data_IF_131010877344
#
_entry.id   IF_131010877344
#
_cell.length_a   1.000
_cell.length_b   1.000
_cell.length_c   1.000
_cell.angle_alpha   90.00
_cell.angle_beta   90.00
_cell.angle_gamma   90.00
#
_symmetry.space_group_name_H-M   'P 1'
#
loop_
_entity.id
_entity.type
_entity.pdbx_description
1 polymer ?
#
# COMPACT_ATOMS: atom_id res chain seq x y z
N UNK A 1 12.01 11.11 -11.44
CA UNK A 1 12.41 9.41 -12.98
C UNK A 1 13.26 8.79 -12.82
N UNK A 2 12.72 7.42 -12.60
CA UNK A 2 13.82 6.28 -13.02
C UNK A 2 14.75 6.09 -13.88
N UNK A 3 16.03 5.99 -13.68
CA UNK A 3 16.68 5.69 -14.98
C UNK A 3 16.52 4.78 -15.81
N UNK A 4 15.43 3.87 -15.55
CA UNK A 4 15.28 3.05 -16.72
C UNK A 4 13.84 3.79 -17.63
N UNK A 5 12.76 4.64 -16.80
CA UNK A 5 12.07 5.14 -17.37
C UNK A 5 12.89 6.65 -18.39
N UNK A 6 13.93 7.15 -17.86
CA UNK A 6 14.95 7.97 -18.93
C UNK A 6 15.46 7.06 -20.17
N UNK A 7 15.68 6.06 -19.69
CA UNK A 7 16.17 5.07 -20.90
C UNK A 7 15.28 4.63 -21.90
N UNK A 8 14.16 4.26 -21.41
CA UNK A 8 12.65 3.58 -22.05
C UNK A 8 12.87 4.97 -23.02
N UNK A 9 12.54 6.45 -22.44
CA UNK A 9 12.15 6.85 -23.44
C UNK A 9 13.30 7.35 -24.79
N UNK A 10 14.38 7.45 -24.35
CA UNK A 10 15.49 7.94 -25.32
C UNK A 10 15.45 6.82 -26.33
N UNK A 11 15.45 5.62 -25.97
CA UNK A 11 15.32 3.97 -26.52
C UNK A 11 14.06 4.40 -27.21
N UNK A 12 12.81 5.12 -27.21
CA UNK A 12 11.67 5.37 -28.04
C UNK A 12 11.92 6.27 -28.87
N UNK A 13 12.49 7.41 -28.64
CA UNK A 13 12.90 8.52 -29.25
C UNK A 13 13.68 8.49 -30.46
N UNK A 14 14.54 7.92 -30.15
CA UNK A 14 15.72 7.23 -30.86
C UNK A 14 14.95 6.03 -31.86
N UNK A 15 13.85 5.25 -31.35
CA UNK A 15 13.95 4.62 -32.44
C UNK A 15 12.48 5.53 -33.89
N UNK A 16 12.00 6.32 -33.38
CA UNK A 16 11.16 7.15 -33.69
C UNK A 16 11.98 7.82 -35.18
N UNK A 17 13.22 8.33 -34.72
CA UNK A 17 13.89 9.40 -35.72
C UNK A 17 14.54 7.98 -36.63
N UNK A 18 14.89 6.88 -35.98
CA UNK A 18 15.34 6.01 -37.79
C UNK A 18 14.43 5.84 -38.29
N UNK A 19 12.77 5.70 -37.40
CA UNK A 19 12.34 5.36 -38.78
C UNK A 19 11.96 6.46 -39.80
N UNK A 20 12.17 8.02 -39.06
CA UNK A 20 11.70 8.71 -39.89
C UNK A 20 12.99 8.77 -41.02
N UNK A 21 14.01 8.81 -40.75
CA UNK A 21 15.39 8.58 -41.26
C UNK A 21 15.01 7.21 -42.57
N UNK A 22 14.44 6.21 -42.40
CA UNK A 22 14.23 5.57 -43.01
C UNK A 22 13.54 5.69 -44.16
N UNK A 23 12.33 6.20 -43.69
CA UNK A 23 11.31 6.79 -44.95
C UNK A 23 12.38 7.47 -45.59
N UNK A 24 12.70 8.67 -45.34
CA UNK A 24 13.64 9.74 -46.20
C UNK A 24 14.26 8.77 -46.93
N UNK A 25 15.49 8.05 -46.81
CA UNK A 25 16.26 7.21 -47.11
C UNK A 25 15.81 6.38 -48.47
N UNK A 26 14.48 5.99 -47.99
CA UNK A 26 13.80 4.93 -48.88
C UNK A 26 13.00 5.50 -50.08
N UNK A 27 13.07 7.02 -49.91
CA UNK A 27 12.25 7.86 -51.28
C UNK A 27 13.46 8.28 -52.23
N UNK A 28 14.95 8.00 -51.94
CA UNK A 28 16.17 8.14 -52.22
C UNK A 28 16.85 6.91 -53.07
N UNK A 29 15.65 5.76 -52.88
CA UNK A 29 16.08 4.20 -53.85
C UNK A 29 17.47 4.03 -53.20
N UNK A 30 17.92 4.29 -51.67
CA UNK A 30 19.33 4.10 -51.14
C UNK A 30 18.56 2.28 -50.26
N UNK A 31 18.31 1.31 -50.98
CA UNK A 31 18.04 -0.01 -50.25
C UNK A 31 19.08 -0.45 -49.22
N UNK A 32 19.92 -0.01 -49.44
CA UNK A 32 20.84 -1.09 -48.01
C UNK A 32 20.99 -0.31 -46.61
N UNK A 33 20.61 1.80 -47.28
CA UNK A 33 20.66 2.53 -46.34
C UNK A 33 19.18 2.31 -45.23
N UNK A 34 18.25 1.87 -46.06
CA UNK A 34 16.75 1.61 -45.66
C UNK A 34 16.90 0.71 -44.77
N UNK A 35 17.17 -0.59 -45.33
CA UNK A 35 17.13 -1.69 -44.57
C UNK A 35 18.16 -1.61 -43.19
N UNK A 36 19.46 -1.48 -43.21
CA UNK A 36 20.05 -1.15 -41.64
C UNK A 36 18.92 0.02 -41.05
N UNK A 37 18.42 0.89 -41.60
CA UNK A 37 18.03 2.16 -40.42
C UNK A 37 16.54 1.36 -40.08
N UNK A 38 15.95 0.42 -40.42
CA UNK A 38 14.76 0.20 -40.16
C UNK A 38 14.89 -1.76 -39.16
N UNK A 39 16.26 -1.91 -39.31
CA UNK A 39 17.02 -2.52 -38.48
C UNK A 39 17.09 -2.07 -37.16
N UNK A 40 17.96 -1.26 -37.35
CA UNK A 40 18.06 -0.16 -36.29
C UNK A 40 16.93 0.16 -35.15
N UNK A 41 15.79 0.90 -36.24
CA UNK A 41 14.86 0.98 -36.11
C UNK A 41 13.77 0.17 -34.65
N UNK A 42 14.07 -1.00 -35.29
CA UNK A 42 12.81 -2.02 -35.00
C UNK A 42 14.29 -2.42 -33.52
N UNK A 43 15.36 -2.75 -33.39
CA UNK A 43 16.45 -3.00 -32.50
C UNK A 43 15.67 -1.69 -31.19
N UNK A 44 16.16 -0.71 -31.28
CA UNK A 44 15.86 0.59 -30.58
C UNK A 44 14.67 0.14 -30.41
N UNK A 45 13.29 0.66 -30.44
CA UNK A 45 11.79 -0.21 -30.30
C UNK A 45 12.03 -1.46 -29.32
N UNK A 46 12.63 -2.21 -29.27
CA UNK A 46 12.27 -3.67 -29.14
C UNK A 46 12.97 -3.74 -27.56
N UNK A 47 14.26 -2.77 -27.42
CA UNK A 47 14.82 -2.18 -26.23
C UNK A 47 13.79 -1.02 -25.48
N UNK A 48 13.24 -0.51 -26.15
CA UNK A 48 12.48 0.52 -25.68
C UNK A 48 10.72 -0.12 -24.89
N UNK A 49 10.58 -1.10 -25.37
CA UNK A 49 9.71 -2.08 -25.04
C UNK A 49 9.84 -2.76 -23.33
N UNK A 50 11.07 -3.44 -23.92
CA UNK A 50 12.08 -4.08 -23.08
C UNK A 50 11.45 -3.83 -21.52
N UNK A 51 12.62 -2.21 -21.84
CA UNK A 51 12.98 -1.17 -20.64
C UNK A 51 11.61 -0.70 -20.28
N UNK A 52 10.46 -0.45 -20.74
CA UNK A 52 9.22 -0.04 -20.40
C UNK A 52 8.51 -1.43 -19.70
N UNK A 53 8.60 -2.60 -20.02
CA UNK A 53 8.29 -3.85 -19.34
C UNK A 53 8.43 -4.49 -18.32
N UNK A 54 10.05 -3.71 -17.77
CA UNK A 54 10.54 -4.13 -16.91
C UNK A 54 10.11 -2.97 -15.99
N UNK A 55 10.18 -2.11 -16.12
CA UNK A 55 9.76 -0.17 -15.11
C UNK A 55 8.23 -1.05 -14.57
N UNK A 56 7.31 -1.38 -15.22
CA UNK A 56 5.82 -1.65 -15.39
C UNK A 56 5.75 -2.61 -13.96
N UNK A 57 6.64 -3.52 -14.43
CA UNK A 57 6.66 -4.79 -13.58
C UNK A 57 7.63 -4.57 -12.57
N UNK A 58 8.34 -3.88 -12.12
CA UNK A 58 9.13 -3.51 -11.02
C UNK A 58 8.12 -2.52 -10.19
N UNK A 59 7.03 -1.61 -10.89
CA UNK A 59 6.03 -0.25 -9.91
C UNK A 59 5.03 -1.38 -9.73
N UNK A 60 4.90 -2.15 -10.85
CA UNK A 60 4.02 -3.39 -9.79
C UNK A 60 4.22 -4.20 -8.82
N UNK A 61 5.19 -4.24 -8.85
CA UNK A 61 5.57 -5.40 -7.79
C UNK A 61 5.66 -4.67 -6.23
N UNK A 62 6.13 -3.35 -6.64
CA UNK A 62 6.30 -2.94 -5.35
C UNK A 62 4.88 -1.49 -4.70
N UNK A 63 3.95 -1.76 -5.92
CA UNK A 63 2.51 -1.49 -5.36
C UNK A 63 1.91 -2.87 -4.70
N UNK A 64 2.22 -4.08 -4.48
CA UNK A 64 1.92 -5.15 -4.28
C UNK A 64 2.53 -5.42 -3.13
N UNK A 65 3.43 -4.76 -2.72
CA UNK A 65 4.65 -5.04 -1.21
C UNK A 65 4.68 -3.98 -0.59
N UNK A 66 4.09 -3.21 -1.16
CA UNK A 66 4.03 -1.69 -0.35
C UNK A 66 3.42 -2.05 0.90
N UNK A 67 3.77 -1.75 2.22
CA UNK A 67 3.22 -1.59 3.52
C UNK A 67 3.40 0.31 4.05
N UNK A 68 2.27 0.71 4.45
CA UNK A 68 2.38 1.84 4.99
C UNK A 68 1.99 1.86 6.35
N UNK A 69 2.61 2.94 7.30
CA UNK A 69 2.50 2.84 8.63
C UNK A 69 1.18 3.68 8.98
N UNK A 70 -0.01 3.32 9.63
CA UNK A 70 -1.19 3.87 9.19
C UNK A 70 -1.25 4.39 11.05
N UNK A 71 -0.58 3.69 11.91
CA UNK A 71 -0.65 3.90 13.42
C UNK A 71 0.59 3.41 14.22
N UNK A 72 1.18 4.25 15.07
CA UNK A 72 2.27 3.73 16.18
C UNK A 72 1.57 3.62 17.32
N UNK A 73 1.39 2.54 18.22
CA UNK A 73 0.50 2.71 19.35
C UNK A 73 1.74 1.96 20.60
N UNK A 74 1.58 2.47 21.41
CA UNK A 74 2.53 2.28 22.39
C UNK A 74 1.46 1.97 23.73
N UNK A 75 1.84 0.91 24.47
CA UNK A 75 1.15 0.15 25.16
C UNK A 75 1.37 -0.38 26.35
N UNK A 76 1.17 0.35 27.65
CA UNK A 76 1.48 0.19 28.90
C UNK A 76 0.03 -0.58 29.82
N UNK A 77 0.97 -2.28 30.01
CA UNK A 77 -0.14 -2.89 31.38
C UNK A 77 -0.01 -2.13 32.52
N UNK A 78 -1.68 -1.79 32.98
CA UNK A 78 -1.53 -1.16 34.26
C UNK A 78 -2.49 -2.04 35.02
N UNK A 79 -2.89 -2.99 34.52
CA UNK A 79 -3.84 -4.21 35.36
C UNK A 79 -3.83 -5.35 34.90
N UNK A 80 -4.31 -6.73 35.92
CA UNK A 80 -4.83 -7.42 34.91
C UNK A 80 -6.13 -7.59 34.03
N UNK A 81 -5.48 -7.99 32.47
CA UNK A 81 -6.53 -7.38 31.19
C UNK A 81 -6.90 -6.18 31.13
N UNK A 82 -5.92 -4.91 31.60
CA UNK A 82 -5.85 -4.08 31.28
C UNK A 82 -4.54 -2.76 31.13
N UNK A 83 -4.73 -2.47 30.49
CA UNK A 83 -3.38 -1.64 29.93
C UNK A 83 -4.11 -0.32 28.93
N UNK A 84 -3.22 0.72 29.18
CA UNK A 84 -3.62 2.25 28.42
C UNK A 84 -2.75 1.65 26.98
N UNK A 85 -3.46 2.09 25.75
CA UNK A 85 -2.90 2.03 24.64
C UNK A 85 -2.81 4.25 23.91
N UNK A 86 -1.36 4.18 23.98
CA UNK A 86 -0.96 5.67 23.06
C UNK A 86 -0.65 5.25 21.61
N UNK A 87 -2.30 5.65 20.75
CA UNK A 87 -1.96 5.40 19.75
C UNK A 87 -1.62 6.99 18.91
N UNK A 88 -0.85 6.90 18.31
CA UNK A 88 -0.20 8.17 17.25
C UNK A 88 -0.14 8.24 15.97
N UNK A 89 -1.46 8.68 15.43
CA UNK A 89 -1.54 8.80 13.46
C UNK A 89 -0.71 9.41 12.65
N UNK A 90 -0.16 9.15 11.53
CA UNK A 90 0.07 9.55 10.60
C UNK A 90 0.03 11.27 10.64
N UNK A 91 -1.18 11.59 10.74
CA UNK A 91 -0.95 13.41 10.43
C UNK A 91 -0.97 14.01 11.92
N UNK A 92 -0.15 13.22 13.15
CA UNK A 92 0.28 13.85 14.00
C UNK A 92 -0.74 13.39 15.56
N UNK A 93 -2.03 13.46 15.12
CA UNK A 93 -2.93 13.27 16.68
C UNK A 93 -2.56 11.98 17.31
N UNK A 94 -2.58 12.21 18.73
CA UNK A 94 -2.29 11.14 19.44
C UNK A 94 -3.78 11.10 20.05
N UNK A 95 -3.85 9.60 20.56
CA UNK A 95 -5.09 9.55 21.49
C UNK A 95 -4.48 8.45 22.57
N UNK A 96 -5.64 8.70 23.78
CA UNK A 96 -4.77 7.87 25.02
C UNK A 96 -6.50 6.98 25.06
N UNK A 97 -6.17 5.66 25.22
CA UNK A 97 -7.26 5.08 25.24
C UNK A 97 -6.90 3.92 26.85
N UNK A 98 -8.08 3.60 27.19
CA UNK A 98 -7.67 2.50 28.73
C UNK A 98 -8.77 1.16 28.34
N UNK A 99 -7.83 0.51 28.05
CA UNK A 99 -8.56 -0.87 27.13
C UNK A 99 -8.40 -1.47 28.28
N UNK A 100 -9.73 -2.69 28.17
CA UNK A 100 -9.88 -3.87 28.84
C UNK A 100 -9.45 -4.83 27.78
N UNK A 101 -8.83 -5.95 28.03
CA UNK A 101 -8.40 -6.84 27.73
C UNK A 101 -7.01 -7.68 27.34
N UNK A 102 -6.70 -8.79 26.93
CA UNK A 102 -5.37 -9.57 27.03
C UNK A 102 -4.79 -8.85 25.67
N UNK A 103 -5.20 -8.66 24.59
CA UNK A 103 -5.12 -8.22 23.54
C UNK A 103 -5.17 -6.84 22.60
N UNK A 104 -4.45 -6.27 22.38
CA UNK A 104 -4.63 -4.63 21.52
C UNK A 104 -5.29 -5.04 20.24
N UNK A 105 -6.74 -4.65 20.11
CA UNK A 105 -6.90 -5.09 19.01
C UNK A 105 -7.44 -3.60 17.97
N UNK A 106 -7.44 -3.55 16.77
CA UNK A 106 -7.41 -2.76 15.82
C UNK A 106 -7.90 -2.98 14.37
N UNK A 107 -8.76 -2.19 13.71
CA UNK A 107 -9.84 -2.35 12.85
C UNK A 107 -9.39 -1.08 11.78
N UNK A 108 -9.61 -1.72 10.71
CA UNK A 108 -9.59 -0.52 9.45
C UNK A 108 -10.20 -1.02 8.43
N UNK A 109 -10.81 0.36 7.79
CA UNK A 109 -11.83 0.30 6.10
C UNK A 109 -10.41 0.29 4.89
N UNK A 110 -10.63 -1.01 4.02
CA UNK A 110 -9.61 -1.05 3.13
C UNK A 110 -10.20 -0.98 1.93
N UNK A 111 -9.94 -0.24 0.79
CA UNK A 111 -9.82 -0.56 -0.15
C UNK A 111 -9.06 -0.54 -1.25
N UNK A 112 -8.95 -1.95 -1.58
CA UNK A 112 -8.05 -2.54 -2.91
C UNK A 112 -8.36 -2.33 -3.86
N UNK A 113 -7.69 -1.63 -5.26
CA UNK A 113 -7.49 -1.33 -6.15
C UNK A 113 -7.62 -2.86 -6.86
N UNK A 114 -7.67 -2.85 -7.92
CA UNK A 114 -7.61 -4.09 -8.62
C UNK A 114 -5.88 -4.03 -9.37
N UNK A 115 -5.43 -4.81 -9.46
CA UNK A 115 -3.75 -4.78 -9.97
C UNK A 115 -3.80 -3.68 -10.64
N UNK A 116 -4.68 -4.03 -12.15
CA UNK A 116 -4.64 -2.65 -13.46
C UNK A 116 -4.00 -1.35 -12.99
N UNK A 117 -4.99 -1.00 -11.58
CA UNK A 117 -5.22 0.08 -11.57
C UNK A 117 -3.84 0.60 -10.65
N UNK A 118 -3.60 -0.46 -9.91
CA UNK A 118 -2.38 0.09 -9.00
C UNK A 118 -0.58 0.26 -9.89
N UNK A 119 -1.27 -0.71 -10.94
CA UNK A 119 -0.15 -0.35 -11.78
C UNK A 119 0.21 1.15 -12.17
N UNK A 120 -1.31 1.69 -12.65
CA UNK A 120 -1.02 2.88 -12.92
C UNK A 120 -1.16 4.29 -11.70
N UNK A 121 -0.87 3.69 -10.53
CA UNK A 121 -0.27 4.18 -9.27
C UNK A 121 -1.00 4.47 -8.46
N UNK A 122 -2.39 3.91 -8.33
CA UNK A 122 -3.11 4.11 -7.34
C UNK A 122 -2.83 3.24 -6.19
N UNK A 123 -2.96 3.87 -4.93
CA UNK A 123 -2.27 2.71 -4.09
C UNK A 123 -3.67 2.20 -3.10
N UNK A 124 -3.87 1.30 -2.20
CA UNK A 124 -4.42 0.88 -1.31
C UNK A 124 -5.03 2.18 -0.34
N UNK A 125 -6.28 2.40 -0.34
CA UNK A 125 -6.89 3.34 0.55
C UNK A 125 -6.86 2.73 1.79
N UNK A 126 -6.79 3.24 2.95
CA UNK A 126 -7.39 2.72 3.96
C UNK A 126 -7.66 3.89 4.91
N UNK A 127 -8.49 3.41 5.83
CA UNK A 127 -9.47 4.36 7.33
C UNK A 127 -8.92 3.53 8.53
N UNK A 128 -8.39 4.12 9.60
CA UNK A 128 -8.94 2.95 10.75
C UNK A 128 -10.24 3.56 11.22
N UNK A 129 -10.63 2.34 11.50
CA UNK A 129 -12.15 2.64 11.83
C UNK A 129 -12.16 2.74 13.67
N UNK A 130 -11.87 1.86 14.28
CA UNK A 130 -11.75 1.85 16.01
C UNK A 130 -10.14 0.76 16.62
N UNK A 131 -10.43 1.24 17.65
CA UNK A 131 -9.17 0.22 18.87
C UNK A 131 -10.06 -0.24 19.76
N UNK A 132 -9.26 -1.43 20.02
CA UNK A 132 -10.28 -2.52 21.51
C UNK A 132 -9.26 -2.90 22.01
N UNK A 133 -9.96 -3.74 23.29
CA UNK A 133 -9.19 -4.81 23.46
C UNK A 133 -10.05 -5.99 23.29
N UNK A 134 -9.45 -7.66 23.08
CA UNK A 134 -9.95 -8.37 23.01
C UNK A 134 -9.24 -9.47 24.33
N UNK A 135 -10.16 -10.19 24.71
CA UNK A 135 -9.85 -11.34 25.75
C UNK A 135 -9.28 -12.68 25.11
N UNK A 136 -8.27 -13.26 25.47
CA UNK A 136 -8.07 -14.94 25.28
C UNK A 136 -8.72 -15.85 25.28
N UNK A 137 -9.20 -15.87 26.79
CA UNK A 137 -10.41 -16.99 27.63
C UNK A 137 -11.66 -16.96 26.63
N UNK A 138 -12.37 -17.59 26.24
CA UNK A 138 -13.95 -17.56 25.61
C UNK A 138 -15.01 -17.36 26.65
N UNK A 139 -14.44 -17.83 27.88
CA UNK A 139 -15.38 -17.35 28.87
C UNK A 139 -15.67 -15.56 28.84
N UNK A 140 -14.26 -15.09 29.38
CA UNK A 140 -13.73 -14.16 29.31
C UNK A 140 -14.25 -12.71 28.35
N UNK A 141 -14.16 -13.35 27.28
CA UNK A 141 -14.28 -12.75 25.32
C UNK A 141 -16.39 -12.28 25.39
N UNK A 142 -16.88 -13.51 26.70
CA UNK A 142 -18.61 -13.41 26.49
C UNK A 142 -19.00 -13.14 27.46
N UNK A 143 -18.35 -13.16 28.52
CA UNK A 143 -18.90 -12.36 30.30
C UNK A 143 -18.41 -11.25 30.36
N UNK A 144 -17.66 -10.28 29.69
CA UNK A 144 -16.41 -9.84 29.93
C UNK A 144 -16.73 -7.79 29.58
N UNK A 145 -16.55 -6.88 29.86
CA UNK A 145 -17.36 -5.74 29.39
C UNK A 145 -15.84 -5.25 28.15
N UNK A 146 -16.70 -5.00 27.13
CA UNK A 146 -15.63 -4.77 26.25
C UNK A 146 -15.21 -3.17 25.69
N UNK A 147 -13.97 -2.45 25.63
CA UNK A 147 -13.82 -1.47 25.52
C UNK A 147 -13.48 -1.57 23.84
N UNK A 148 -14.40 -0.16 23.11
CA UNK A 148 -14.23 -0.27 21.74
C UNK A 148 -13.87 1.70 21.83
N UNK A 149 -12.97 2.25 21.03
CA UNK A 149 -13.02 3.25 20.87
C UNK A 149 -13.07 3.81 19.23
N UNK A 150 -13.31 4.80 18.66
CA UNK A 150 -13.85 5.21 17.32
C UNK A 150 -12.20 6.18 17.20
N UNK A 151 -11.43 5.57 15.67
CA UNK A 151 -10.19 5.97 15.26
C UNK A 151 -10.18 6.92 14.26
N UNK A 152 -11.64 6.72 13.59
CA UNK A 152 -11.91 7.29 12.72
C UNK A 152 -12.29 8.79 12.97
N UNK A 153 -11.98 9.32 11.61
CA UNK A 153 -12.74 10.79 11.35
C UNK A 153 -14.07 10.65 10.69
N UNK A 154 -15.31 11.28 11.09
CA UNK A 154 -16.52 11.42 9.92
C UNK A 154 -16.13 12.90 9.21
N UNK A 155 -15.52 11.72 7.86
CA UNK A 155 -15.33 12.74 6.71
C UNK A 155 -16.57 13.01 6.19
N UNK A 156 -16.67 14.19 5.49
CA UNK A 156 -17.94 14.82 5.09
C UNK A 156 -18.13 13.86 3.68
N UNK A 157 -16.82 13.13 3.02
CA UNK A 157 -16.84 12.61 1.55
C UNK A 157 -16.46 11.24 2.05
N UNK A 158 -17.58 10.46 2.76
CA UNK A 158 -17.30 8.26 2.49
C UNK A 158 -17.08 7.86 1.74
N UNK A 159 -15.92 7.65 1.07
CA UNK A 159 -15.77 7.64 0.10
C UNK A 159 -15.90 5.71 -0.20
N UNK A 160 -15.53 5.52 0.90
CA UNK A 160 -16.27 3.71 1.14
C UNK A 160 -17.39 3.86 1.02
N UNK A 161 -18.65 4.31 1.47
CA UNK A 161 -19.72 4.55 1.51
C UNK A 161 -20.02 4.60 -0.05
N UNK A 162 -19.38 5.72 -0.49
CA UNK A 162 -19.71 5.75 -2.08
C UNK A 162 -19.27 4.79 -3.21
N UNK A 163 -18.14 4.22 -2.86
CA UNK A 163 -18.15 2.67 -3.41
C UNK A 163 -19.12 1.47 -2.96
N UNK A 164 -19.21 1.61 -2.01
CA UNK A 164 -20.47 0.86 -1.34
C UNK A 164 -21.88 0.67 -2.07
N UNK A 165 -21.97 2.11 -2.31
CA UNK A 165 -23.28 2.08 -2.86
C UNK A 165 -23.50 2.59 -4.25
N UNK A 166 -22.54 1.98 -4.62
CA UNK A 166 -22.05 2.46 -6.63
C UNK A 166 -21.37 1.34 -7.26
N UNK A 167 -21.69 -0.25 -6.86
CA UNK A 167 -20.70 -1.47 -6.94
C UNK A 167 -20.57 -1.56 -8.37
N UNK A 168 -21.58 -1.55 -9.53
CA UNK A 168 -21.47 -1.73 -10.56
C UNK A 168 -20.46 -0.79 -11.29
N UNK A 169 -20.46 0.64 -10.96
CA UNK A 169 -19.73 1.37 -12.25
C UNK A 169 -18.05 1.52 -11.35
N UNK A 170 -18.04 0.94 -10.34
CA UNK A 170 -16.62 0.49 -9.75
C UNK A 170 -15.99 -0.63 -9.41
N UNK A 171 -16.89 -1.90 -10.03
CA UNK A 171 -16.65 -2.82 -9.90
C UNK A 171 -15.30 -3.47 -11.08
N UNK A 172 -15.32 -2.87 -12.22
CA UNK A 172 -13.88 -3.13 -13.11
C UNK A 172 -12.33 -2.61 -12.08
N UNK A 173 -12.66 -1.78 -11.99
CA UNK A 173 -11.44 -1.07 -11.00
C UNK A 173 -11.02 -1.34 -9.30
N UNK A 174 -12.56 -1.81 -8.66
CA UNK A 174 -11.86 -2.02 -7.11
C UNK A 174 -11.99 -3.57 -7.18
N UNK A 175 -12.12 -3.95 -6.31
CA UNK A 175 -11.70 -5.45 -6.14
C UNK A 175 -12.11 -6.02 -4.96
N UNK A 176 -12.21 -5.32 -3.94
CA UNK A 176 -12.36 -5.95 -2.38
C UNK A 176 -12.40 -4.33 -1.08
N UNK A 177 -13.35 -4.29 -0.79
CA UNK A 177 -13.04 -3.94 0.66
C UNK A 177 -13.71 -4.41 1.46
N UNK A 178 -12.51 -4.61 2.80
CA UNK A 178 -13.75 -4.60 3.96
C UNK A 178 -12.82 -4.96 5.33
N UNK A 179 -13.51 -4.28 6.19
CA UNK A 179 -12.55 -4.56 7.70
C UNK A 179 -11.82 -5.04 7.49
N UNK A 180 -10.26 -4.99 8.02
CA UNK A 180 -9.15 -5.99 8.47
C UNK A 180 -8.80 -5.79 9.68
N UNK A 181 -8.66 -6.89 10.39
CA UNK A 181 -8.51 -6.35 11.40
C UNK A 181 -7.61 -6.98 12.37
N UNK A 182 -6.47 -6.94 13.05
CA UNK A 182 -5.55 -7.30 13.72
C UNK A 182 -5.29 -7.62 14.86
N UNK A 183 -4.35 -8.12 15.71
CA UNK A 183 -4.65 -8.08 17.31
C UNK A 183 -3.17 -8.41 18.12
N UNK A 184 -2.61 -7.95 18.79
CA UNK A 184 -1.18 -8.32 19.50
C UNK A 184 -1.81 -8.62 21.04
N UNK A 185 -1.05 -9.59 21.35
CA UNK A 185 -0.82 -9.64 23.45
C UNK A 185 -0.06 -8.93 23.70
N UNK A 186 -0.61 -8.11 24.50
CA UNK A 186 -0.06 -7.30 25.67
C UNK A 186 0.33 -7.83 27.33
N UNK A 187 1.50 -8.08 27.03
CA UNK A 187 2.01 -8.82 28.26
C UNK A 187 2.99 -7.66 28.59
N UNK A 188 3.39 -6.69 28.08
CA UNK A 188 4.56 -6.24 28.69
C UNK A 188 4.52 -4.49 28.05
N UNK A 189 5.29 -3.50 28.75
CA UNK A 189 5.09 -2.61 27.80
C UNK A 189 5.70 -2.49 26.59
N UNK A 190 5.02 -1.94 25.66
CA UNK A 190 5.35 -2.25 24.34
C UNK A 190 5.17 -1.12 23.08
N UNK A 191 5.74 -1.11 22.22
CA UNK A 191 5.50 -0.34 20.94
C UNK A 191 5.69 -0.87 20.04
N UNK A 192 4.17 -1.06 18.81
CA UNK A 192 4.10 -1.55 17.90
C UNK A 192 3.47 -0.90 16.87
N UNK A 193 4.04 -1.00 15.13
CA UNK A 193 3.34 -0.42 14.03
C UNK A 193 2.25 -0.82 13.77
N UNK A 194 1.09 -0.08 13.68
CA UNK A 194 0.18 -0.96 12.69
C UNK A 194 0.34 -0.59 11.02
N UNK A 195 0.41 -1.61 10.56
CA UNK A 195 1.06 -1.17 8.83
C UNK A 195 -0.71 -1.85 8.24
N UNK A 196 -0.64 -1.44 7.15
CA UNK A 196 -1.80 -1.16 5.98
C UNK A 196 -0.88 -1.71 5.02
N UNK A 197 -1.09 -3.15 4.29
CA UNK A 197 -0.74 -3.66 2.92
C UNK A 197 -1.77 -4.00 1.96
N UNK A 198 -1.27 -4.73 1.28
CA UNK A 198 -2.76 -4.99 0.05
C UNK A 198 -3.54 -6.05 0.72
N UNK A 199 -2.94 -7.16 1.53
CA UNK A 199 -3.85 -8.18 1.65
C UNK A 199 -3.98 -7.64 3.08
N UNK A 200 -4.33 -6.20 4.16
CA UNK A 200 -4.92 -6.41 5.43
C UNK A 200 -4.36 -5.24 6.29
N UNK A 201 -4.53 -5.33 7.54
CA UNK A 201 -3.83 -4.91 8.50
C UNK A 201 -2.50 -6.21 8.93
N UNK A 202 -1.59 -5.36 9.23
CA UNK A 202 -0.50 -5.79 9.89
C UNK A 202 -0.58 -5.30 11.32
N UNK A 203 0.19 -6.01 12.46
CA UNK A 203 0.74 -5.36 13.59
C UNK A 203 1.92 -5.99 13.89
N UNK A 204 3.27 -4.93 13.85
CA UNK A 204 4.30 -5.29 13.87
C UNK A 204 5.09 -4.70 15.14
N UNK A 205 6.37 -5.41 16.30
CA UNK A 205 6.62 -4.82 17.76
C UNK A 205 8.02 -3.74 16.64
N UNK A 206 7.95 -2.96 17.16
CA UNK A 206 9.01 -1.72 17.12
C UNK A 206 10.16 -2.34 17.88
N UNK A 207 11.81 -2.96 17.41
CA UNK A 207 12.36 -3.36 18.43
C UNK A 207 13.19 -1.95 18.59
N UNK A 208 13.35 -1.53 19.49
CA UNK A 208 14.45 -0.31 20.17
C UNK A 208 15.20 -0.67 19.92
N UNK A 209 16.00 -0.71 18.62
CA UNK A 209 17.33 -1.06 18.68
C UNK A 209 18.46 -0.20 19.42
N UNK A 210 18.30 0.45 20.55
CA UNK A 210 18.54 1.48 21.48
C UNK A 210 18.97 1.00 22.40
N UNK A 211 18.13 0.10 22.66
CA UNK A 211 18.10 -0.37 24.44
C UNK A 211 19.38 -1.83 24.87
N UNK A 212 20.27 -1.95 23.46
CA UNK A 212 21.51 -2.77 23.96
C UNK A 212 22.76 -2.27 23.48
N UNK A 213 23.33 -1.69 24.16
CA UNK A 213 24.81 -1.33 24.45
C UNK A 213 25.34 -1.50 25.73
N UNK A 214 25.81 -2.00 26.76
CA UNK A 214 26.27 -2.26 28.11
C UNK A 214 27.92 -1.56 28.32
#
# INVERSE_FOLDING_TARGET
MSVLTGASLVAALAGALLVALAVWAGRRRRLLHTLVSVLTALLCLALAALFASVTIGIHGYRALTAEEVAAVVQTDPIGPQHFRATVTLPDGRVGQFDILGDALYVDARILKWKPIVNILGLQTAYELDRVGGRYNAIPDERGRPHTVFPLGQDHMVNVFGFVHRHPRFLAPLVDASYGSGTFVSIARPARYEVRVSTTGLLIRPVSDSTAAAP
#
